data_IF_729919409514
#
_entry.id   IF_729919409514
#
_cell.length_a   1.000
_cell.length_b   1.000
_cell.length_c   1.000
_cell.angle_alpha   90.00
_cell.angle_beta   90.00
_cell.angle_gamma   90.00
#
_symmetry.space_group_name_H-M   'P 1'
#
loop_
_entity.id
_entity.type
_entity.pdbx_description
1 polymer ?
#
# COMPACT_ATOMS: atom_id res chain seq x y z
N UNK A 1 -21.82 -25.33 -61.03
CA UNK A 1 -20.34 -25.46 -61.03
C UNK A 1 -19.82 -25.06 -59.61
N UNK A 2 -19.22 -26.19 -59.29
CA UNK A 2 -19.40 -26.27 -57.57
C UNK A 2 -17.74 -26.50 -57.57
N UNK A 3 -17.48 -25.07 -56.82
CA UNK A 3 -15.94 -25.26 -56.01
C UNK A 3 -15.40 -25.93 -54.79
N UNK A 4 -14.82 -27.06 -54.57
CA UNK A 4 -14.28 -27.44 -53.55
C UNK A 4 -13.60 -27.05 -52.98
N UNK A 5 -13.30 -26.27 -51.84
CA UNK A 5 -12.52 -25.97 -51.00
C UNK A 5 -11.53 -27.03 -50.22
N UNK A 6 -9.95 -26.71 -50.36
CA UNK A 6 -9.72 -27.98 -50.25
C UNK A 6 -8.65 -27.64 -49.03
N UNK A 7 -9.19 -28.25 -47.66
CA UNK A 7 -8.26 -28.05 -46.36
C UNK A 7 -6.77 -28.53 -46.83
N UNK A 8 -5.64 -27.95 -46.37
CA UNK A 8 -4.59 -28.25 -45.85
C UNK A 8 -4.16 -28.16 -44.78
N UNK A 9 -3.91 -29.44 -43.72
CA UNK A 9 -3.57 -29.95 -43.13
C UNK A 9 -2.11 -29.84 -43.09
N UNK A 10 -1.55 -29.36 -41.64
CA UNK A 10 -0.21 -29.13 -41.04
C UNK A 10 0.53 -30.03 -40.12
N UNK A 11 1.34 -30.85 -40.08
CA UNK A 11 1.67 -31.57 -39.33
C UNK A 11 1.89 -31.08 -37.89
N UNK A 12 1.82 -31.83 -37.19
CA UNK A 12 2.02 -31.44 -35.37
C UNK A 12 3.70 -31.90 -35.69
N UNK A 13 4.93 -31.55 -35.12
CA UNK A 13 6.09 -31.62 -34.70
C UNK A 13 6.09 -31.68 -33.09
N UNK A 14 6.01 -33.27 -32.94
CA UNK A 14 6.48 -33.75 -31.46
C UNK A 14 8.05 -33.72 -30.65
N UNK A 15 8.38 -32.94 -29.89
CA UNK A 15 9.47 -33.12 -29.07
C UNK A 15 9.49 -33.70 -28.38
N UNK A 16 10.46 -34.59 -28.33
CA UNK A 16 11.04 -35.00 -27.09
C UNK A 16 12.03 -34.85 -25.94
N UNK A 17 11.23 -34.92 -24.45
CA UNK A 17 12.04 -34.92 -23.61
C UNK A 17 12.65 -35.39 -23.47
N UNK A 18 14.22 -35.51 -23.17
CA UNK A 18 15.30 -36.27 -22.20
C UNK A 18 15.28 -35.88 -21.04
N UNK A 19 14.82 -36.72 -19.79
CA UNK A 19 15.37 -36.58 -18.53
C UNK A 19 16.90 -36.77 -18.08
N UNK A 20 17.44 -35.79 -17.64
CA UNK A 20 18.94 -36.31 -16.95
C UNK A 20 18.84 -35.89 -15.28
N UNK A 21 18.94 -37.35 -15.02
CA UNK A 21 18.97 -37.27 -13.63
C UNK A 21 20.84 -37.20 -13.06
N UNK A 22 20.61 -36.08 -12.48
CA UNK A 22 21.99 -35.73 -11.70
C UNK A 22 21.48 -36.02 -9.87
N UNK A 23 22.27 -37.17 -9.51
CA UNK A 23 22.13 -37.37 -8.09
C UNK A 23 23.28 -36.46 -7.63
N UNK A 24 23.21 -35.70 -6.33
CA UNK A 24 24.43 -35.28 -5.75
C UNK A 24 24.26 -35.71 -4.19
N UNK A 25 25.02 -36.45 -4.07
CA UNK A 25 25.67 -37.07 -2.82
C UNK A 25 25.58 -36.26 -1.19
N UNK A 26 25.16 -36.23 -0.54
CA UNK A 26 25.62 -35.97 0.98
C UNK A 26 26.78 -36.14 1.68
N UNK A 27 27.23 -35.22 2.26
CA UNK A 27 28.90 -35.22 3.14
C UNK A 27 28.08 -34.81 4.51
N UNK A 28 28.09 -35.25 5.49
CA UNK A 28 27.87 -35.27 6.93
C UNK A 28 28.93 -35.15 7.54
N UNK A 29 29.83 -34.22 7.98
CA UNK A 29 30.49 -33.85 8.73
C UNK A 29 29.92 -33.31 10.32
N UNK A 30 30.15 -34.77 11.45
CA UNK A 30 30.29 -34.59 13.10
C UNK A 30 31.19 -33.51 13.22
N UNK A 31 31.15 -33.56 14.80
CA UNK A 31 32.29 -33.67 16.14
C UNK A 31 32.34 -31.93 15.90
N UNK A 32 32.60 -31.58 17.38
CA UNK A 32 32.83 -32.05 18.34
C UNK A 32 32.20 -31.20 19.56
N UNK A 33 31.79 -31.68 20.63
CA UNK A 33 31.61 -31.07 22.19
C UNK A 33 33.19 -30.54 22.41
N UNK A 34 32.69 -29.30 23.20
CA UNK A 34 33.45 -29.39 24.53
C UNK A 34 32.46 -28.42 25.61
N UNK A 35 32.61 -28.97 27.01
CA UNK A 35 31.99 -27.97 28.40
C UNK A 35 32.91 -27.47 28.99
N UNK A 36 32.78 -26.60 29.36
CA UNK A 36 33.20 -25.98 31.09
C UNK A 36 32.11 -25.04 31.57
N UNK A 37 31.41 -24.92 32.06
CA UNK A 37 31.72 -24.82 34.23
C UNK A 37 32.25 -23.85 34.10
N UNK A 38 31.28 -23.21 35.54
CA UNK A 38 31.94 -22.25 36.49
C UNK A 38 31.10 -20.87 37.02
N UNK A 39 30.16 -21.19 37.48
CA UNK A 39 30.62 -20.24 38.76
C UNK A 39 30.82 -18.73 39.28
N UNK A 40 30.29 -17.87 39.47
CA UNK A 40 29.06 -17.98 40.90
C UNK A 40 28.84 -16.55 41.33
N UNK A 41 27.82 -16.32 41.76
CA UNK A 41 27.36 -15.22 42.96
C UNK A 41 27.46 -13.98 43.14
N UNK A 42 27.01 -12.68 43.07
CA UNK A 42 26.81 -11.03 43.98
C UNK A 42 25.59 -10.68 43.80
N UNK A 43 24.89 -10.89 44.63
CA UNK A 43 24.07 -10.49 45.69
C UNK A 43 23.82 -8.80 44.99
N UNK A 44 22.56 -8.15 44.93
CA UNK A 44 22.30 -7.05 45.33
C UNK A 44 22.59 -6.63 46.96
N UNK A 45 22.63 -4.78 47.18
CA UNK A 45 21.77 -4.55 48.08
C UNK A 45 20.29 -3.58 47.53
N UNK A 46 19.37 -3.63 48.41
CA UNK A 46 18.36 -2.20 48.53
C UNK A 46 18.78 -1.51 49.36
N UNK A 47 17.61 -0.86 49.39
CA UNK A 47 17.75 0.31 50.09
C UNK A 47 18.33 1.70 50.61
N UNK A 48 18.23 2.97 50.50
CA UNK A 48 17.12 3.43 52.10
C UNK A 48 16.34 4.72 51.14
N UNK A 49 15.31 5.18 51.76
CA UNK A 49 14.66 6.57 51.72
C UNK A 49 15.33 7.44 52.76
N UNK A 50 15.10 8.75 51.95
CA UNK A 50 14.98 9.96 53.06
C UNK A 50 14.58 10.83 52.20
N UNK A 51 13.18 11.29 53.36
CA UNK A 51 12.46 12.82 52.96
C UNK A 51 12.94 13.43 53.82
N UNK A 52 13.01 14.45 53.15
CA UNK A 52 13.33 16.25 53.62
C UNK A 52 12.18 17.33 53.43
N UNK A 53 11.26 17.38 54.11
CA UNK A 53 10.27 18.76 53.86
C UNK A 53 11.05 20.12 53.67
N UNK A 54 10.01 21.14 53.34
CA UNK A 54 9.73 22.28 53.72
C UNK A 54 10.71 23.47 52.96
N UNK A 55 10.17 24.29 52.06
CA UNK A 55 8.82 25.45 52.56
C UNK A 55 9.02 26.41 52.04
N UNK A 56 8.08 27.31 51.52
CA UNK A 56 8.18 28.89 51.74
C UNK A 56 8.17 29.30 50.00
N UNK A 57 7.26 30.13 49.61
CA UNK A 57 7.47 31.34 49.05
C UNK A 57 6.48 31.38 47.72
N UNK A 58 5.50 32.13 47.80
CA UNK A 58 4.59 32.85 46.56
C UNK A 58 5.21 34.38 46.55
N UNK A 59 5.34 33.92 44.53
CA UNK A 59 4.72 34.97 44.37
C UNK A 59 4.73 34.91 43.10
N UNK A 60 3.06 35.54 42.75
CA UNK A 60 2.06 35.54 41.60
C UNK A 60 2.89 36.05 40.61
N UNK A 61 3.25 35.36 39.17
CA UNK A 61 3.52 36.08 37.81
C UNK A 61 2.06 36.27 36.99
N UNK A 62 1.43 36.94 36.85
CA UNK A 62 0.43 37.28 36.14
C UNK A 62 0.47 36.97 34.51
N UNK A 63 0.15 35.68 34.34
CA UNK A 63 0.20 35.56 32.82
C UNK A 63 -0.50 36.51 31.81
N UNK A 64 -0.53 37.27 30.62
CA UNK A 64 -0.80 37.54 29.90
C UNK A 64 -1.80 36.79 29.19
N UNK A 65 -3.22 37.25 28.59
CA UNK A 65 -4.20 36.65 27.77
C UNK A 65 -4.12 35.19 27.19
N UNK A 66 -4.33 34.68 26.92
CA UNK A 66 -4.65 32.99 26.44
C UNK A 66 -5.48 33.31 25.37
N UNK A 67 -4.58 34.00 24.45
CA UNK A 67 -5.13 33.71 22.74
C UNK A 67 -5.65 32.45 22.51
N UNK A 68 -6.48 32.19 22.46
CA UNK A 68 -7.35 30.74 21.83
C UNK A 68 -6.61 30.94 20.29
N UNK A 69 -5.52 29.62 20.43
CA UNK A 69 -5.15 30.04 19.39
C UNK A 69 -6.09 28.73 18.35
N UNK A 70 -6.77 29.64 17.23
CA UNK A 70 -7.83 28.30 16.35
C UNK A 70 -6.82 27.30 16.18
N UNK A 71 -7.36 26.49 15.89
CA UNK A 71 -6.71 25.33 15.35
C UNK A 71 -6.19 25.12 13.95
N UNK A 72 -4.56 24.87 14.10
CA UNK A 72 -4.03 25.01 12.53
C UNK A 72 -4.68 24.14 12.03
N UNK A 73 -5.63 24.67 10.67
CA UNK A 73 -5.22 23.46 10.09
C UNK A 73 -4.30 22.99 9.59
N UNK A 74 -3.95 22.01 9.41
CA UNK A 74 -3.01 21.43 9.25
C UNK A 74 -2.74 21.68 7.65
N UNK A 75 -1.37 21.88 7.36
CA UNK A 75 -1.00 22.42 5.78
C UNK A 75 -1.60 21.25 5.02
N UNK A 76 -2.56 21.58 3.90
CA UNK A 76 -2.41 19.78 3.06
C UNK A 76 -1.06 19.20 2.65
N UNK A 77 -0.10 20.37 2.41
CA UNK A 77 1.24 19.60 2.12
C UNK A 77 1.52 18.85 3.21
N UNK A 78 1.11 18.59 4.38
CA UNK A 78 1.26 17.55 5.53
C UNK A 78 0.76 16.15 5.09
N UNK A 79 -0.69 16.24 4.46
CA UNK A 79 -1.04 15.32 4.50
C UNK A 79 -0.54 14.12 4.08
N UNK A 80 -0.87 12.71 4.12
CA UNK A 80 -0.22 11.36 4.00
C UNK A 80 0.06 11.57 2.23
N UNK A 81 0.94 11.80 1.54
CA UNK A 81 1.04 11.70 0.22
C UNK A 81 0.24 12.14 -0.44
N UNK A 82 0.63 13.45 -0.19
CA UNK A 82 -0.23 14.90 -1.05
C UNK A 82 0.94 15.45 -1.77
N UNK A 83 2.57 15.50 -1.15
CA UNK A 83 3.40 16.19 -1.76
C UNK A 83 4.39 15.41 -2.99
N UNK A 84 5.34 15.88 -3.64
CA UNK A 84 6.12 15.50 -4.19
C UNK A 84 7.29 15.47 -3.72
N UNK A 85 7.60 15.96 -2.53
CA UNK A 85 8.63 15.71 -1.78
C UNK A 85 8.29 15.51 -0.26
N UNK A 86 9.16 14.72 0.53
CA UNK A 86 9.23 14.59 2.24
C UNK A 86 10.57 14.19 2.66
N UNK A 87 11.03 14.48 3.99
CA UNK A 87 12.40 14.30 4.26
C UNK A 87 13.28 14.29 3.55
N UNK A 88 13.04 15.20 2.74
CA UNK A 88 14.13 15.27 1.41
C UNK A 88 14.28 13.99 0.07
N UNK A 89 13.46 13.38 0.56
CA UNK A 89 13.21 12.29 -0.31
C UNK A 89 11.92 13.19 -1.91
N UNK A 90 12.37 13.31 -3.00
CA UNK A 90 11.54 13.73 -3.95
C UNK A 90 11.02 12.51 -5.57
N UNK A 91 10.13 12.63 -5.80
CA UNK A 91 9.45 12.25 -7.29
C UNK A 91 9.23 13.05 -7.90
N UNK A 92 10.02 12.56 -8.75
CA UNK A 92 10.44 13.07 -10.61
C UNK A 92 9.82 12.67 -11.53
N UNK A 93 9.09 13.21 -12.71
CA UNK A 93 8.73 12.72 -13.98
C UNK A 93 9.00 13.74 -14.80
N UNK A 94 9.31 13.64 -15.92
CA UNK A 94 9.06 14.34 -17.27
C UNK A 94 7.19 14.33 -17.59
N UNK A 95 6.86 13.03 -17.05
CA UNK A 95 5.20 13.08 -17.93
C UNK A 95 4.13 13.66 -17.09
N UNK A 96 4.43 14.93 -17.15
CA UNK A 96 2.78 15.59 -16.48
C UNK A 96 1.60 15.83 -17.11
N UNK A 97 1.76 15.00 -18.84
CA UNK A 97 -0.14 14.77 -19.44
C UNK A 97 0.45 13.41 -19.85
N UNK A 98 -0.77 12.62 -19.82
CA UNK A 98 -0.63 11.31 -21.06
C UNK A 98 -1.96 11.40 -21.60
N UNK A 99 -1.99 10.50 -22.60
CA UNK A 99 -3.18 10.44 -23.27
C UNK A 99 -4.26 9.77 -23.21
N UNK A 100 -5.37 10.05 -23.04
CA UNK A 100 -6.63 9.31 -22.84
C UNK A 100 -6.86 8.23 -23.41
N UNK A 101 -7.76 7.03 -22.70
CA UNK A 101 -7.85 5.59 -24.27
C UNK A 101 -6.68 5.14 -24.52
N UNK A 102 -5.07 5.15 -24.03
CA UNK A 102 -4.60 4.72 -24.40
C UNK A 102 -3.52 4.30 -23.49
N UNK A 103 -2.96 3.05 -23.42
CA UNK A 103 -1.54 2.58 -22.50
C UNK A 103 -0.61 3.56 -22.57
N UNK A 104 0.18 3.69 -21.27
CA UNK A 104 1.16 4.45 -21.59
C UNK A 104 1.85 3.90 -19.99
N UNK A 105 3.72 4.23 -20.54
CA UNK A 105 4.46 4.10 -19.65
C UNK A 105 4.80 5.14 -19.15
N UNK A 106 4.84 5.15 -17.56
CA UNK A 106 4.97 6.31 -16.27
C UNK A 106 6.49 6.05 -16.20
N UNK A 107 7.15 7.09 -16.27
CA UNK A 107 8.61 6.93 -16.10
C UNK A 107 9.31 8.14 -15.09
N UNK A 108 9.47 7.83 -13.81
CA UNK A 108 9.75 8.31 -12.61
C UNK A 108 11.17 8.04 -11.81
N UNK A 109 11.86 8.74 -11.37
CA UNK A 109 12.89 8.78 -10.29
C UNK A 109 12.37 9.27 -8.72
N UNK A 110 12.78 8.30 -8.17
CA UNK A 110 13.06 8.76 -6.50
C UNK A 110 14.81 9.49 -6.09
N UNK A 111 14.53 10.82 -5.97
CA UNK A 111 16.07 11.02 -5.65
C UNK A 111 15.82 11.35 -3.96
N UNK A 112 17.16 11.17 -3.40
CA UNK A 112 17.04 10.72 -2.09
C UNK A 112 17.74 12.81 -1.55
N UNK A 113 18.28 13.10 -0.11
CA UNK A 113 18.57 13.88 0.06
C UNK A 113 19.77 14.74 -0.20
N UNK A 114 20.71 13.96 -0.77
CA UNK A 114 21.66 13.73 -0.92
C UNK A 114 21.87 14.45 -2.90
N UNK A 115 20.52 14.19 -3.63
CA UNK A 115 20.21 14.87 -4.65
C UNK A 115 20.69 13.96 -5.82
N UNK A 116 20.49 12.27 -5.11
CA UNK A 116 20.61 11.07 -6.32
C UNK A 116 19.87 10.50 -6.52
N UNK A 117 19.88 9.65 -7.54
CA UNK A 117 18.74 8.69 -7.27
C UNK A 117 18.83 7.19 -6.44
N UNK A 118 17.62 7.49 -5.91
CA UNK A 118 17.75 6.16 -4.63
C UNK A 118 17.23 4.78 -5.46
N UNK A 119 18.71 4.08 -5.78
CA UNK A 119 18.31 2.45 -6.10
C UNK A 119 18.10 1.30 -5.13
N UNK A 120 18.58 1.08 -3.47
CA UNK A 120 18.11 0.64 -2.58
C UNK A 120 16.73 0.76 -1.93
N UNK A 121 15.75 0.16 -1.82
CA UNK A 121 14.60 -0.26 -1.86
C UNK A 121 14.24 -1.10 -0.41
N UNK A 122 13.80 -1.24 0.12
CA UNK A 122 13.24 -2.48 1.38
C UNK A 122 12.15 -2.85 0.50
N UNK A 123 11.71 -4.44 0.57
CA UNK A 123 10.63 -4.98 0.24
C UNK A 123 9.33 -5.23 0.71
N UNK A 124 8.55 -4.43 0.58
CA UNK A 124 7.22 -4.48 1.58
C UNK A 124 6.23 -5.38 0.99
N UNK A 125 5.45 -6.24 1.28
CA UNK A 125 4.51 -6.89 0.95
C UNK A 125 4.87 -7.15 -0.55
N UNK A 126 6.07 -8.31 -0.66
CA UNK A 126 6.62 -8.77 -1.62
C UNK A 126 7.31 -7.78 -2.90
N UNK A 127 6.78 -6.17 -2.91
CA UNK A 127 7.42 -5.43 -3.51
C UNK A 127 8.33 -4.33 -3.22
N UNK A 128 9.40 -3.93 -3.82
CA UNK A 128 9.98 -2.60 -3.70
C UNK A 128 9.50 -1.03 -3.69
N UNK A 129 8.46 -1.06 -4.56
CA UNK A 129 7.48 -0.20 -4.99
C UNK A 129 6.18 -0.33 -5.28
N UNK A 130 5.14 -0.02 -4.69
CA UNK A 130 3.49 -0.05 -4.88
C UNK A 130 3.00 1.56 -5.68
N UNK A 131 2.60 1.15 -6.40
CA UNK A 131 2.47 2.56 -7.36
C UNK A 131 1.01 2.43 -7.86
N UNK A 132 0.13 3.89 -7.61
CA UNK A 132 -1.09 4.11 -7.65
C UNK A 132 -1.29 5.26 -8.63
N UNK A 133 -2.32 4.47 -9.51
CA UNK A 133 -3.01 5.77 -10.28
C UNK A 133 -4.34 6.17 -9.90
N UNK A 134 -4.52 7.31 -9.36
CA UNK A 134 -6.38 7.42 -8.82
C UNK A 134 -7.14 8.82 -9.57
N UNK A 135 -7.80 8.88 -10.33
CA UNK A 135 -8.98 10.21 -10.64
C UNK A 135 -9.33 10.91 -9.61
N UNK A 136 -8.99 12.30 -10.17
CA UNK A 136 -9.11 13.33 -8.90
C UNK A 136 -10.62 12.79 -8.20
N UNK A 137 -11.85 12.61 -9.15
CA UNK A 137 -12.96 12.12 -8.23
C UNK A 137 -12.84 10.73 -7.72
N UNK A 138 -11.83 9.97 -7.61
CA UNK A 138 -11.69 9.03 -6.75
C UNK A 138 -12.63 7.45 -7.57
N UNK A 139 -12.89 7.77 -8.96
CA UNK A 139 -13.44 6.65 -9.77
C UNK A 139 -12.89 5.77 -9.92
N UNK A 140 -11.81 6.15 -11.08
CA UNK A 140 -10.57 5.54 -11.18
C UNK A 140 -9.69 4.84 -11.04
N UNK A 141 -9.32 3.94 -10.88
CA UNK A 141 -8.12 3.38 -9.90
C UNK A 141 -7.39 1.91 -10.87
N UNK A 142 -5.46 2.57 -10.29
CA UNK A 142 -4.85 1.69 -10.64
C UNK A 142 -3.79 1.16 -9.65
N UNK A 143 -3.42 -0.15 -9.62
CA UNK A 143 -2.29 -0.35 -8.57
C UNK A 143 -0.99 -1.21 -9.16
N UNK A 144 0.03 -0.61 -9.30
CA UNK A 144 0.79 -1.48 -10.21
C UNK A 144 2.00 -1.74 -9.37
N UNK A 145 2.90 -2.74 -9.49
CA UNK A 145 4.47 -2.38 -9.25
C UNK A 145 5.45 -2.55 -10.21
N UNK A 146 5.97 -1.14 -10.63
CA UNK A 146 6.62 -0.82 -10.88
C UNK A 146 8.39 -1.48 -11.20
N UNK A 147 8.74 -1.72 -12.39
CA UNK A 147 10.12 -1.80 -12.64
C UNK A 147 11.20 -0.71 -12.46
N UNK A 148 12.72 -1.29 -11.60
CA UNK A 148 13.19 -0.12 -11.59
C UNK A 148 14.55 -0.53 -12.83
N UNK A 149 15.00 0.20 -13.15
CA UNK A 149 16.54 0.39 -14.03
C UNK A 149 17.53 0.32 -13.46
N UNK A 150 19.12 -0.06 -13.30
CA UNK A 150 20.19 0.54 -12.52
C UNK A 150 20.74 1.35 -12.73
N UNK A 151 20.36 2.60 -13.03
CA UNK A 151 19.80 3.81 -13.17
C UNK A 151 19.20 4.70 -11.78
N UNK A 152 17.76 3.81 -11.46
CA UNK A 152 17.27 4.49 -10.25
C UNK A 152 15.63 4.67 -11.01
N UNK A 153 15.35 4.71 -12.23
CA UNK A 153 14.52 5.03 -13.19
C UNK A 153 13.30 3.85 -12.98
N UNK A 154 12.41 3.96 -12.67
CA UNK A 154 11.22 3.29 -12.48
C UNK A 154 9.90 2.93 -13.70
N UNK A 155 9.81 2.48 -13.86
CA UNK A 155 8.56 2.52 -15.04
C UNK A 155 7.65 1.76 -14.55
N UNK A 156 6.05 2.37 -14.70
CA UNK A 156 5.08 2.19 -14.01
C UNK A 156 4.14 1.62 -15.87
N UNK A 157 3.76 0.68 -16.10
CA UNK A 157 2.93 0.29 -17.54
C UNK A 157 0.74 0.85 -17.02
N UNK A 158 1.20 1.37 -16.96
CA UNK A 158 -0.52 2.44 -16.97
C UNK A 158 -1.34 1.84 -18.04
N UNK A 159 -2.06 1.61 -17.39
CA UNK A 159 -3.88 0.66 -18.20
C UNK A 159 -3.93 2.12 -18.87
N UNK A 160 -4.87 2.20 -19.89
CA UNK A 160 -5.54 3.66 -20.66
C UNK A 160 -6.23 3.88 -18.92
N UNK A 161 -5.94 5.35 -19.22
CA UNK A 161 -6.34 6.40 -18.48
C UNK A 161 -8.03 6.85 -19.11
N UNK A 162 -8.60 7.52 -18.29
CA UNK A 162 -9.99 8.23 -18.66
C UNK A 162 -9.42 9.78 -18.79
N UNK A 163 -9.88 10.69 -19.31
CA UNK A 163 -9.95 12.35 -19.19
C UNK A 163 -10.55 12.52 -18.48
N UNK A 164 -9.26 13.39 -17.78
CA UNK A 164 -9.34 14.26 -15.85
C UNK A 164 -8.12 14.50 -15.61
N UNK A 165 -7.97 14.50 -14.32
CA UNK A 165 -7.03 15.01 -13.62
C UNK A 165 -6.72 13.69 -12.51
N UNK A 166 -5.70 13.10 -13.05
CA UNK A 166 -5.23 12.09 -11.65
C UNK A 166 -4.20 12.26 -10.76
N UNK A 167 -4.16 11.57 -10.03
CA UNK A 167 -2.87 11.83 -8.93
C UNK A 167 -2.02 10.25 -9.02
N UNK A 168 -0.91 10.47 -9.51
CA UNK A 168 0.03 9.21 -8.88
C UNK A 168 0.62 9.04 -7.87
N UNK A 169 0.83 8.06 -7.31
CA UNK A 169 1.48 7.75 -5.76
C UNK A 169 2.37 6.86 -5.80
N UNK A 170 3.64 6.93 -5.18
CA UNK A 170 5.29 5.91 -5.13
C UNK A 170 4.90 5.36 -3.59
N UNK A 171 4.87 4.43 -3.59
CA UNK A 171 4.80 3.59 -1.60
C UNK A 171 6.38 3.20 -1.66
N UNK A 172 7.01 3.31 -0.77
CA UNK A 172 7.99 2.76 -0.69
C UNK A 172 9.02 2.83 0.63
N UNK A 173 10.07 2.26 0.63
CA UNK A 173 11.13 2.03 2.17
C UNK A 173 12.23 2.16 1.65
N UNK A 174 13.18 3.26 1.93
CA UNK A 174 14.53 3.25 1.32
C UNK A 174 14.87 2.30 2.66
N UNK A 175 16.34 1.76 1.33
CA UNK A 175 17.40 0.72 2.25
C UNK A 175 18.34 1.46 2.56
N UNK A 176 18.77 2.41 2.32
CA UNK A 176 20.08 3.68 2.14
C UNK A 176 19.56 4.98 2.66
N UNK A 177 20.85 5.89 2.83
CA UNK A 177 20.66 7.11 4.02
C UNK A 177 19.84 7.22 4.73
N UNK A 178 19.63 8.70 5.13
CA UNK A 178 18.91 9.33 6.39
C UNK A 178 17.54 8.70 6.99
N UNK A 179 16.78 7.61 5.49
CA UNK A 179 15.56 7.86 5.52
C UNK A 179 15.45 5.93 5.71
N UNK A 180 16.14 5.46 5.53
CA UNK A 180 16.69 3.90 5.61
C UNK A 180 15.61 3.11 6.81
N UNK A 181 14.74 2.58 6.12
CA UNK A 181 13.76 1.65 6.73
C UNK A 181 12.21 2.63 7.18
N UNK A 182 12.26 4.15 6.66
CA UNK A 182 11.20 4.81 6.66
C UNK A 182 9.86 4.42 5.78
N UNK A 183 8.86 4.57 6.36
CA UNK A 183 7.92 4.21 4.76
C UNK A 183 7.89 5.56 4.30
N UNK A 184 7.37 5.72 3.33
CA UNK A 184 7.22 7.11 2.53
C UNK A 184 6.15 7.19 1.30
N UNK A 185 5.53 7.99 1.26
CA UNK A 185 4.54 7.96 0.11
C UNK A 185 4.60 9.71 -0.59
N UNK A 186 5.03 9.42 -1.55
CA UNK A 186 5.28 10.57 -2.82
C UNK A 186 4.37 10.56 -3.83
N UNK A 187 3.58 11.87 -4.14
CA UNK A 187 2.30 12.04 -5.31
C UNK A 187 2.78 12.90 -6.14
N UNK A 188 1.89 13.19 -7.54
CA UNK A 188 2.56 13.98 -8.38
C UNK A 188 1.32 14.33 -8.86
N UNK A 189 0.63 14.99 -9.49
CA UNK A 189 -0.69 15.48 -10.40
C UNK A 189 -0.61 15.12 -11.80
N UNK A 190 -0.78 14.48 -12.70
CA UNK A 190 -0.66 13.94 -14.39
C UNK A 190 -2.60 14.33 -14.70
N UNK A 191 -2.19 15.03 -16.01
CA UNK A 191 -3.04 15.29 -16.52
C UNK A 191 -3.51 14.61 -17.97
N UNK A 192 -4.87 14.31 -17.85
CA UNK A 192 -5.42 13.32 -18.85
C UNK A 192 -6.15 14.26 -20.18
N UNK A 193 -5.94 14.73 -20.68
CA UNK A 193 -6.61 15.56 -21.82
C UNK A 193 -7.82 15.03 -22.64
N UNK A 194 -9.06 15.62 -23.08
CA UNK A 194 -10.20 14.88 -23.73
C UNK A 194 -11.25 14.92 -23.18
N UNK A 195 -12.44 14.80 -23.62
CA UNK A 195 -13.70 15.51 -23.25
C UNK A 195 -14.35 14.46 -22.28
N UNK A 196 -14.92 15.65 -21.46
CA UNK A 196 -15.18 15.06 -20.00
C UNK A 196 -14.06 15.24 -19.11
N UNK A 197 -12.97 15.84 -19.14
CA UNK A 197 -11.86 15.79 -18.52
C UNK A 197 -12.14 16.68 -17.03
N UNK A 198 -13.21 17.57 -17.28
CA UNK A 198 -13.90 17.99 -16.08
C UNK A 198 -14.78 17.96 -15.51
N UNK A 199 -15.23 16.81 -15.91
CA UNK A 199 -16.51 16.04 -15.82
C UNK A 199 -16.02 15.36 -14.01
N UNK A 200 -16.57 15.39 -13.26
CA UNK A 200 -16.46 14.58 -12.16
C UNK A 200 -17.57 14.02 -11.55
N UNK A 201 -17.92 12.65 -11.57
CA UNK A 201 -18.55 11.71 -11.17
C UNK A 201 -18.58 11.70 -9.34
N UNK A 202 -19.56 11.90 -9.07
CA UNK A 202 -20.19 11.26 -7.67
C UNK A 202 -19.71 10.10 -6.92
N UNK A 203 -19.12 10.53 -5.84
CA UNK A 203 -18.73 9.03 -5.08
C UNK A 203 -20.22 8.53 -4.79
N UNK A 204 -20.20 7.17 -4.68
CA UNK A 204 -20.84 6.21 -4.10
C UNK A 204 -21.42 6.30 -3.01
N UNK A 205 -22.81 6.59 -2.55
CA UNK A 205 -22.61 6.56 -0.81
C UNK A 205 -22.45 5.59 0.06
N UNK A 206 -21.67 6.08 1.25
CA UNK A 206 -20.99 5.17 2.12
C UNK A 206 -22.08 4.07 2.68
N UNK A 207 -22.57 2.98 2.08
CA UNK A 207 -22.76 1.60 2.51
C UNK A 207 -22.13 0.96 3.21
N UNK A 208 -21.18 1.02 3.24
CA UNK A 208 -19.64 -0.25 3.51
C UNK A 208 -19.73 -1.25 2.73
N UNK A 209 -20.67 -1.53 1.40
CA UNK A 209 -21.05 -2.27 0.65
C UNK A 209 -20.70 -2.28 -0.42
N UNK A 210 -20.10 -2.96 -1.99
CA UNK A 210 -19.66 -2.81 -2.77
C UNK A 210 -20.09 -4.13 -3.42
N UNK A 211 -20.03 -4.66 -5.15
CA UNK A 211 -19.91 -5.57 -5.50
C UNK A 211 -18.97 -5.71 -7.12
N UNK A 212 -18.43 -6.60 -7.21
CA UNK A 212 -17.62 -6.97 -7.98
C UNK A 212 -17.85 -7.98 -8.79
N UNK A 213 -17.52 -8.17 -10.03
CA UNK A 213 -17.14 -9.64 -9.99
C UNK A 213 -18.36 -10.98 -9.98
N UNK A 214 -19.27 -10.38 -9.10
CA UNK A 214 -20.61 -11.57 -8.86
C UNK A 214 -20.27 -11.93 -7.22
N UNK A 215 -19.00 -11.29 -6.71
CA UNK A 215 -18.84 -11.21 -5.46
C UNK A 215 -19.28 -9.78 -4.69
N UNK A 216 -19.50 -9.72 -3.25
CA UNK A 216 -20.22 -8.57 -2.44
C UNK A 216 -18.90 -8.31 -1.70
N UNK A 217 -18.74 -7.36 -1.27
CA UNK A 217 -17.75 -7.04 -0.26
C UNK A 217 -18.06 -5.86 1.15
N UNK A 218 -17.89 -6.41 1.87
CA UNK A 218 -18.62 -5.78 3.22
C UNK A 218 -17.59 -5.48 3.88
N UNK A 219 -17.46 -3.70 4.68
CA UNK A 219 -16.50 -3.77 5.26
C UNK A 219 -17.52 -2.91 6.64
N UNK A 220 -17.32 -3.49 7.83
CA UNK A 220 -17.37 -3.13 9.55
C UNK A 220 -16.95 -2.45 10.05
N UNK A 221 -17.47 -1.30 10.52
CA UNK A 221 -16.07 -0.42 11.68
C UNK A 221 -16.52 1.12 11.46
N UNK A 222 -16.24 1.74 12.65
CA UNK A 222 -16.48 3.41 12.77
C UNK A 222 -15.56 4.00 12.88
N UNK A 223 -14.33 4.12 12.30
CA UNK A 223 -13.23 4.99 12.02
C UNK A 223 -13.21 6.22 12.56
N UNK A 224 -12.46 6.78 13.26
CA UNK A 224 -12.63 8.17 13.93
C UNK A 224 -11.44 8.67 13.66
N UNK A 225 -10.84 9.68 12.82
CA UNK A 225 -10.38 10.54 12.48
C UNK A 225 -9.10 10.72 13.22
N UNK A 226 -7.75 10.31 12.90
CA UNK A 226 -6.72 9.95 13.51
C UNK A 226 -6.50 9.09 14.68
N UNK A 227 -7.28 8.45 14.94
CA UNK A 227 -7.28 7.14 15.78
C UNK A 227 -7.44 5.97 15.12
N UNK A 228 -6.17 5.10 15.99
CA UNK A 228 -6.51 3.76 15.36
C UNK A 228 -7.35 2.93 15.47
N UNK A 229 -8.12 2.26 14.70
CA UNK A 229 -8.61 1.36 15.02
C UNK A 229 -9.13 -0.17 14.22
N UNK A 230 -10.04 -0.94 14.10
CA UNK A 230 -10.16 -2.36 13.32
C UNK A 230 -11.58 -1.82 12.10
N UNK A 231 -10.73 -2.02 11.09
CA UNK A 231 -12.08 -2.70 9.82
C UNK A 231 -11.87 -3.94 9.98
N UNK A 232 -13.34 -4.40 9.63
CA UNK A 232 -13.43 -6.17 9.07
C UNK A 232 -14.48 -6.33 7.99
N UNK A 233 -13.35 -6.81 7.17
CA UNK A 233 -13.43 -7.05 5.28
C UNK A 233 -14.57 -8.62 5.47
N UNK A 234 -15.62 -8.11 4.78
CA UNK A 234 -15.84 -9.92 4.62
C UNK A 234 -16.30 -10.03 2.82
N UNK A 235 -15.91 -10.87 2.35
CA UNK A 235 -16.00 -11.24 1.26
C UNK A 235 -17.20 -12.22 0.82
N UNK A 236 -18.25 -12.33 0.26
CA UNK A 236 -19.41 -13.17 0.07
C UNK A 236 -19.16 -13.09 -1.71
N UNK A 237 -20.03 -14.14 -1.79
CA UNK A 237 -20.59 -14.45 -3.44
C UNK A 237 -21.49 -15.36 -3.48
N UNK A 238 -23.14 -15.13 -3.93
CA UNK A 238 -24.02 -15.41 -4.00
C UNK A 238 -25.06 -15.85 -2.38
N UNK A 239 -24.40 -14.41 -1.70
CA UNK A 239 -25.13 -14.66 -0.32
C UNK A 239 -23.99 -15.61 0.37
N UNK A 240 -23.13 -16.71 -0.15
CA UNK A 240 -22.42 -17.59 0.38
C UNK A 240 -20.98 -16.72 1.01
N UNK A 241 -20.75 -16.89 2.41
CA UNK A 241 -19.01 -16.83 2.53
C UNK A 241 -18.18 -17.27 1.76
N UNK A 242 -16.71 -16.36 1.25
CA UNK A 242 -15.65 -16.84 -0.04
C UNK A 242 -14.58 -17.25 1.44
N UNK A 243 -14.57 -18.32 1.54
CA UNK A 243 -13.24 -19.43 2.35
C UNK A 243 -12.01 -19.17 1.57
N UNK A 244 -11.77 -19.62 0.86
CA UNK A 244 -10.90 -19.80 -0.76
C UNK A 244 -9.73 -18.74 -1.03
N UNK A 245 -9.93 -17.69 -0.57
CA UNK A 245 -9.24 -16.76 -0.85
C UNK A 245 -7.67 -16.67 -1.25
N UNK A 246 -6.97 -16.97 -2.10
CA UNK A 246 -5.97 -16.78 -2.41
C UNK A 246 -4.63 -16.02 -2.17
N UNK A 247 -3.64 -16.07 -1.62
CA UNK A 247 -2.50 -15.06 -1.10
C UNK A 247 -2.23 -13.89 -2.17
N UNK A 248 -2.39 -12.55 -1.78
CA UNK A 248 -1.76 -11.82 -2.43
C UNK A 248 -1.15 -10.60 -1.93
N UNK A 249 0.00 -10.55 -2.37
CA UNK A 249 1.17 -9.62 -1.61
C UNK A 249 1.16 -9.64 -0.16
N UNK A 250 1.52 -11.15 0.07
CA UNK A 250 1.99 -11.19 1.54
C UNK A 250 0.30 -11.89 2.82
N UNK A 251 -0.83 -11.38 1.95
CA UNK A 251 -2.20 -11.24 2.34
C UNK A 251 -3.03 -12.05 1.63
N UNK A 252 -4.28 -12.18 2.06
CA UNK A 252 -5.73 -12.19 1.91
C UNK A 252 -6.21 -11.26 1.16
N UNK A 253 -5.80 -9.95 1.09
CA UNK A 253 -6.78 -8.84 0.05
C UNK A 253 -5.73 -7.41 0.90
N UNK A 254 -5.93 -6.94 -0.02
CA UNK A 254 -5.06 -5.14 -0.12
C UNK A 254 -6.05 -4.45 -0.26
N UNK A 255 -5.66 -3.42 0.84
CA UNK A 255 -6.95 -2.56 0.80
C UNK A 255 -6.09 -0.88 1.01
N UNK A 256 -6.47 0.08 -0.17
CA UNK A 256 -5.74 1.90 -0.07
C UNK A 256 -7.49 2.31 -0.04
N UNK A 257 -7.27 3.02 0.87
CA UNK A 257 -7.91 4.72 0.95
C UNK A 257 -7.60 5.71 0.42
N UNK A 258 -8.10 6.82 -0.29
CA UNK A 258 -8.01 8.09 -0.36
C UNK A 258 -9.66 9.03 -0.14
N UNK A 259 -8.81 10.20 0.87
CA UNK A 259 -9.93 10.84 1.24
C UNK A 259 -10.63 11.75 0.25
N UNK A 260 -11.58 11.95 0.34
CA UNK A 260 -12.42 12.70 -1.00
C UNK A 260 -11.90 13.99 -0.88
N UNK A 261 -12.04 14.66 0.02
CA UNK A 261 -11.78 16.22 0.06
C UNK A 261 -10.49 16.67 -0.68
N UNK A 262 -9.07 15.86 -0.30
CA UNK A 262 -7.84 15.86 -0.80
C UNK A 262 -7.21 14.87 -1.75
N UNK A 263 -7.83 14.06 -1.81
CA UNK A 263 -7.01 12.53 -1.86
C UNK A 263 -5.67 12.15 -1.06
N UNK A 264 -5.58 12.32 0.31
CA UNK A 264 -4.82 12.22 1.16
C UNK A 264 -4.66 10.69 0.89
N UNK A 265 -3.68 10.07 0.97
CA UNK A 265 -3.76 8.07 0.98
C UNK A 265 -3.57 8.10 2.43
N UNK A 266 -3.99 6.91 2.23
CA UNK A 266 -3.77 5.85 3.57
C UNK A 266 -3.96 4.32 3.41
N UNK A 267 -2.95 3.57 3.90
CA UNK A 267 -2.71 1.94 3.55
C UNK A 267 -2.85 1.46 4.94
N UNK A 268 -3.80 0.20 4.44
CA UNK A 268 -4.82 -0.07 5.64
C UNK A 268 -3.50 -1.54 5.81
N UNK A 269 -3.35 -1.87 7.32
CA UNK A 269 -2.64 -3.14 7.32
C UNK A 269 -3.37 -4.23 7.60
N UNK A 270 -3.15 -5.07 6.58
CA UNK A 270 -4.52 -6.90 6.53
C UNK A 270 -3.34 -6.94 8.29
N UNK A 271 -4.22 -7.67 9.30
CA UNK A 271 -3.96 -8.71 10.12
C UNK A 271 -3.19 -9.22 10.05
N UNK A 272 -3.58 -10.47 9.07
CA UNK A 272 -3.34 -11.85 8.96
C UNK A 272 -2.80 -11.67 7.57
N UNK A 273 -1.31 -12.98 7.33
CA UNK A 273 -0.63 -12.85 6.86
C UNK A 273 -1.06 -14.17 6.32
N UNK A 274 -0.93 -14.36 5.00
CA UNK A 274 -1.45 -15.39 3.99
C UNK A 274 0.07 -16.32 3.70
N UNK A 275 0.25 -17.99 4.20
CA UNK A 275 1.21 -18.45 3.82
C UNK A 275 1.13 -18.69 2.33
N UNK A 276 2.28 -19.16 1.56
CA UNK A 276 2.07 -19.74 -0.14
C UNK A 276 0.89 -20.73 -0.11
N UNK A 277 0.28 -20.54 -0.81
CA UNK A 277 -0.89 -21.49 -1.34
C UNK A 277 -1.94 -22.05 -0.46
N UNK A 278 -1.50 -21.09 0.74
CA UNK A 278 -2.89 -21.09 2.24
C UNK A 278 -4.15 -20.65 1.27
N UNK A 279 -5.03 -20.80 2.08
CA UNK A 279 -6.63 -20.01 1.91
C UNK A 279 -7.26 -19.35 2.89
N UNK A 280 -7.72 -18.13 2.69
CA UNK A 280 -8.31 -17.22 3.74
C UNK A 280 -9.91 -16.98 3.01
N UNK A 281 -10.03 -15.76 4.30
CA UNK A 281 -11.54 -15.56 4.73
C UNK A 281 -12.29 -16.16 5.12
N UNK A 282 -13.73 -15.97 5.55
CA UNK A 282 -14.42 -14.82 4.90
C UNK A 282 -14.40 -13.42 5.22
N UNK A 283 -13.49 -13.61 6.28
CA UNK A 283 -13.23 -12.09 7.07
C UNK A 283 -12.36 -12.01 7.43
N UNK A 284 -11.55 -10.47 7.31
CA UNK A 284 -9.85 -10.01 6.76
C UNK A 284 -10.45 -8.52 7.90
N UNK A 285 -9.32 -8.69 8.85
CA UNK A 285 -9.33 -7.67 9.93
C UNK A 285 -7.87 -7.06 9.23
N UNK A 286 -8.31 -5.71 9.23
CA UNK A 286 -7.55 -4.50 9.29
C UNK A 286 -7.33 -4.00 10.42
N UNK A 287 -6.04 -3.07 10.33
CA UNK A 287 -5.47 -1.95 11.43
C UNK A 287 -5.82 -0.99 10.36
N UNK A 288 -6.82 0.13 10.58
CA UNK A 288 -6.86 1.51 10.07
C UNK A 288 -6.79 2.63 10.78
N UNK A 289 -5.86 3.57 10.32
CA UNK A 289 -5.53 5.23 10.83
C UNK A 289 -5.92 5.37 9.88
N UNK A 290 -7.17 6.26 9.75
CA UNK A 290 -7.60 7.74 8.77
C UNK A 290 -7.25 8.97 9.27
N UNK A 291 -6.02 9.56 9.04
CA UNK A 291 -5.93 11.03 9.43
C UNK A 291 -7.38 12.14 9.85
N UNK A 292 -8.00 12.01 8.46
CA UNK A 292 -9.26 12.96 8.85
C UNK A 292 -10.49 12.39 8.87
N UNK A 293 -11.43 13.06 8.52
CA UNK A 293 -13.31 13.09 9.04
C UNK A 293 -13.29 12.84 7.50
N UNK A 294 -14.74 12.69 7.19
CA UNK A 294 -15.35 12.76 5.86
C UNK A 294 -15.28 11.35 4.97
N UNK A 295 -15.50 11.54 3.61
CA UNK A 295 -15.61 10.31 2.77
C UNK A 295 -14.38 9.68 2.26
N UNK A 296 -14.11 8.49 2.82
CA UNK A 296 -12.79 7.93 1.95
C UNK A 296 -12.96 6.84 0.87
N UNK A 297 -12.66 6.55 0.22
CA UNK A 297 -12.67 6.07 -0.88
C UNK A 297 -11.87 4.77 -0.68
N UNK A 298 -12.19 3.54 -0.58
CA UNK A 298 -11.23 2.28 0.11
C UNK A 298 -11.24 1.51 -1.54
N UNK A 299 -10.49 0.82 -2.08
CA UNK A 299 -10.16 -0.50 -2.67
C UNK A 299 -9.43 -1.50 -2.13
N UNK A 300 -10.29 -2.77 -2.39
CA UNK A 300 -10.03 -3.70 -1.60
C UNK A 300 -10.00 -4.52 -2.82
N UNK A 301 -8.55 -5.32 -2.93
CA UNK A 301 -8.22 -6.43 -3.66
C UNK A 301 -8.50 -7.52 -3.19
N UNK A 302 -8.12 -8.39 -3.99
CA UNK A 302 -7.94 -9.50 -3.49
C UNK A 302 -8.28 -10.96 -4.78
N UNK A 303 -7.88 -11.82 -4.43
CA UNK A 303 -7.39 -13.14 -5.29
C UNK A 303 -8.47 -14.36 -5.12
N UNK A 304 -9.20 -14.56 -6.42
CA UNK A 304 -9.83 -16.22 -6.51
C UNK A 304 -9.76 -17.17 -7.63
N UNK A 305 -9.48 -18.14 -7.48
CA UNK A 305 -9.71 -18.69 -8.83
C UNK A 305 -8.38 -18.62 -9.98
N UNK A 306 -7.16 -17.97 -9.47
CA UNK A 306 -5.79 -16.80 -9.98
C UNK A 306 -6.37 -15.74 -10.33
N UNK A 307 -7.67 -15.25 -10.55
CA UNK A 307 -7.91 -13.70 -10.76
C UNK A 307 -7.84 -12.71 -9.74
N UNK A 308 -7.50 -11.66 -10.01
CA UNK A 308 -7.36 -10.25 -9.08
C UNK A 308 -8.72 -9.38 -9.10
N UNK A 309 -9.40 -9.27 -8.31
CA UNK A 309 -10.40 -8.28 -7.99
C UNK A 309 -10.36 -7.19 -7.78
N UNK A 310 -11.15 -6.16 -7.92
CA UNK A 310 -11.19 -4.83 -6.97
C UNK A 310 -12.24 -3.94 -6.99
N UNK A 311 -12.83 -4.16 -5.60
CA UNK A 311 -13.99 -3.37 -4.97
C UNK A 311 -13.54 -2.31 -4.44
N UNK A 312 -14.42 -1.25 -5.07
CA UNK A 312 -14.25 -0.02 -4.54
C UNK A 312 -15.85 0.60 -3.98
N UNK A 313 -15.52 0.99 -2.76
CA UNK A 313 -16.38 1.11 -1.75
C UNK A 313 -16.09 2.49 -1.01
N UNK A 314 -17.34 3.19 -0.18
CA UNK A 314 -16.74 4.55 0.21
C UNK A 314 -17.27 4.50 1.44
N UNK A 315 -16.44 4.84 2.72
CA UNK A 315 -16.46 4.40 4.01
C UNK A 315 -16.52 6.02 4.97
N UNK A 316 -17.49 6.48 5.76
CA UNK A 316 -17.84 7.69 6.29
C UNK A 316 -16.70 7.73 7.62
N UNK A 317 -15.84 8.85 7.63
CA UNK A 317 -14.74 8.46 8.93
C UNK A 317 -15.55 9.56 10.06
N UNK A 318 -15.51 9.91 11.17
CA UNK A 318 -16.18 10.41 12.26
C UNK A 318 -15.29 11.58 12.70
#
# INVERSE_FOLDING_TARGET
MSLRTRTRRTPARALALTAGTAALSLALAACGSDAMSGMDHGASPAATSAAATAGGGHQGHQMPGADAASPATADAADAPGLAAERNGYRLTSTAGTLTAGAPAEYRFTVTGPDGRPVTAFRTDQTKRMHFYAVRSDLTGFQHLHPEMAGDGTWTAPLAALTAGTWRVYASFIPDSGAGRGTGLVLSRTVTVPGEGAAAAAELPAATGTATVDGYTVTVEGTPVAGKAGELKVTVSRDGKPVTDLQPYLETFAHLTAFHAGDQAFAHLHPETKAEAGGTGGPSLPFHAELPAAGDWRLFLQFQTGGQLHTAGLTLKVG
#
